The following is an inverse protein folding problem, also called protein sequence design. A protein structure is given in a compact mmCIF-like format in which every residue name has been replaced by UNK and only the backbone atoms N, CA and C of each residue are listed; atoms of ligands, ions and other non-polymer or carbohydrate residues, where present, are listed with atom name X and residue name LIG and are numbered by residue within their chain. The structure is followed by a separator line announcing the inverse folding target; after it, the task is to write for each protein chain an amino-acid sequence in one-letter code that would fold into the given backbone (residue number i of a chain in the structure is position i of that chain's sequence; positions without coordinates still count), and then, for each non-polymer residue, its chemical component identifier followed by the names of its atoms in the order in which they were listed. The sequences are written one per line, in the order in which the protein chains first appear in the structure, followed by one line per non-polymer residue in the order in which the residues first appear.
data_IF_552197986535
#
_entry.id   IF_552197986535
#
_cell.length_a   1.000
_cell.length_b   1.000
_cell.length_c   1.000
_cell.angle_alpha   90.00
_cell.angle_beta   90.00
_cell.angle_gamma   90.00
#
_symmetry.space_group_name_H-M   'P 1'
#
loop_
_entity.id
_entity.type
_entity.pdbx_description
1 polymer ?
#
# COMPACT_ATOMS: atom_id res chain seq x y z
N UNK A 1 18.43 -11.01 -5.04
CA UNK A 1 17.41 -11.07 -3.72
C UNK A 1 16.03 -10.29 -4.21
N UNK A 2 15.12 -11.21 -4.02
CA UNK A 2 13.71 -11.04 -4.58
C UNK A 2 13.10 -10.12 -2.98
N UNK A 3 12.53 -9.11 -3.68
CA UNK A 3 11.82 -8.05 -2.56
C UNK A 3 10.61 -7.91 -3.18
N UNK A 4 9.84 -7.67 -1.74
CA UNK A 4 8.44 -7.17 -1.87
C UNK A 4 8.65 -6.12 -1.03
N UNK A 5 7.81 -4.69 -2.35
CA UNK A 5 7.63 -4.01 -1.55
C UNK A 5 5.96 -3.58 -1.49
N UNK A 6 5.65 -2.87 -0.20
CA UNK A 6 4.01 -3.34 -0.09
C UNK A 6 4.05 -1.01 -0.08
N UNK A 7 3.32 -0.67 -0.93
CA UNK A 7 3.16 0.39 -0.51
C UNK A 7 1.39 1.00 -0.33
N UNK A 8 1.37 1.72 0.28
CA UNK A 8 0.22 2.51 1.12
C UNK A 8 -0.03 3.37 0.73
N UNK A 9 -1.14 3.94 0.24
CA UNK A 9 -1.76 5.87 -0.50
C UNK A 9 -3.08 5.12 0.76
N UNK A 10 -2.91 6.79 1.13
CA UNK A 10 -4.31 6.86 2.10
C UNK A 10 -4.78 8.38 1.45
N UNK A 11 -6.07 8.19 0.56
CA UNK A 11 -6.27 9.54 0.03
C UNK A 11 -7.87 9.55 0.34
N UNK A 12 -7.97 10.95 0.32
CA UNK A 12 -8.94 12.25 1.40
C UNK A 12 -9.13 11.60 2.79
N UNK A 13 -7.67 11.62 3.62
CA UNK A 13 -8.65 11.39 4.98
C UNK A 13 -8.97 12.74 5.18
N UNK A 14 -9.36 12.11 6.34
CA UNK A 14 -10.45 13.48 7.21
C UNK A 14 -9.51 14.40 8.36
N UNK A 15 -8.18 13.35 8.51
CA UNK A 15 -7.55 13.93 9.35
C UNK A 15 -6.37 12.95 8.92
N UNK A 16 -5.72 13.76 8.54
CA UNK A 16 -4.38 13.08 8.35
C UNK A 16 -3.17 12.94 9.20
N UNK A 17 -3.41 13.74 10.05
CA UNK A 17 -2.16 13.80 11.06
C UNK A 17 -2.79 12.09 12.06
N UNK A 18 -3.71 11.97 12.51
CA UNK A 18 -4.51 11.08 13.32
C UNK A 18 -4.60 9.93 12.25
N UNK A 19 -4.38 9.46 10.61
CA UNK A 19 -3.75 8.71 9.66
C UNK A 19 -1.94 8.09 10.26
N UNK A 20 -1.36 8.76 10.52
CA UNK A 20 0.14 8.97 10.24
C UNK A 20 0.47 8.38 11.51
N UNK A 21 -0.48 8.78 12.62
CA UNK A 21 -0.13 8.25 14.05
C UNK A 21 -0.69 7.07 14.62
N UNK A 22 -1.21 6.35 13.41
CA UNK A 22 -2.16 4.95 13.63
C UNK A 22 -0.89 3.88 13.74
N UNK A 23 -1.25 3.23 15.09
CA UNK A 23 -0.59 2.09 15.07
C UNK A 23 -0.08 1.16 14.29
N UNK A 24 -1.35 0.55 13.62
CA UNK A 24 -1.01 -0.07 12.45
C UNK A 24 0.15 -0.07 11.61
N UNK A 25 0.53 1.65 11.26
CA UNK A 25 1.37 1.58 10.40
C UNK A 25 2.91 1.61 11.09
N UNK A 26 3.17 2.29 12.38
CA UNK A 26 3.92 1.32 13.43
C UNK A 26 4.49 -0.19 13.33
N UNK A 27 3.79 -0.10 13.36
CA UNK A 27 3.20 -2.26 14.42
C UNK A 27 3.84 -2.77 13.07
N UNK A 28 3.46 -3.00 11.61
CA UNK A 28 4.07 -3.24 10.46
C UNK A 28 5.33 -2.66 10.01
N UNK A 29 5.83 -1.38 10.30
CA UNK A 29 6.96 -1.00 9.95
C UNK A 29 6.61 -0.07 8.38
N UNK A 30 5.77 0.65 8.20
CA UNK A 30 5.50 1.45 7.17
C UNK A 30 6.35 2.85 7.66
N UNK A 31 7.03 3.01 6.70
CA UNK A 31 7.38 4.43 6.81
C UNK A 31 6.84 5.65 5.74
N UNK A 32 6.73 6.72 6.34
CA UNK A 32 5.72 8.00 5.62
C UNK A 32 7.11 7.96 4.13
N UNK A 33 6.28 7.98 2.78
CA UNK A 33 6.92 8.77 1.93
C UNK A 33 6.81 9.98 1.73
N UNK A 34 7.80 10.86 0.98
CA UNK A 34 7.24 12.39 0.77
C UNK A 34 6.86 12.09 -0.53
N UNK A 35 5.31 12.90 -0.51
CA UNK A 35 4.33 13.46 -1.93
C UNK A 35 5.17 14.65 -2.53
N UNK A 36 4.72 14.83 -3.64
CA UNK A 36 4.74 16.10 -4.35
C UNK A 36 3.79 16.92 -3.61
N UNK A 37 3.58 18.11 -3.20
CA UNK A 37 2.95 19.11 -2.71
C UNK A 37 1.78 19.69 -3.54
N UNK A 38 0.82 19.36 -3.60
CA UNK A 38 -0.31 19.59 -4.66
C UNK A 38 -0.11 20.64 -5.32
N UNK A 39 0.03 20.67 -6.48
CA UNK A 39 0.07 21.34 -7.48
C UNK A 39 -1.49 22.57 -7.27
N UNK A 40 -2.31 22.37 -6.85
CA UNK A 40 -3.66 22.48 -6.87
C UNK A 40 -3.89 23.14 -5.35
N UNK A 41 -4.72 23.88 -5.23
CA UNK A 41 -5.25 24.39 -4.02
C UNK A 41 -6.49 23.43 -3.43
N UNK A 42 -6.97 22.98 -4.87
CA UNK A 42 -8.62 21.93 -4.51
C UNK A 42 -8.06 20.59 -4.68
N UNK A 43 -6.68 20.16 -4.11
CA UNK A 43 -6.21 19.22 -4.16
C UNK A 43 -6.64 18.24 -2.61
N UNK A 44 -7.39 17.48 -2.68
CA UNK A 44 -7.56 16.48 -1.26
C UNK A 44 -6.47 16.08 -0.78
N UNK A 45 -6.25 15.90 0.46
CA UNK A 45 -5.21 15.44 0.98
C UNK A 45 -4.91 13.86 0.86
N UNK A 46 -3.77 13.68 1.00
CA UNK A 46 -3.09 12.25 0.91
C UNK A 46 -1.79 12.04 1.74
N UNK A 47 -1.76 10.69 1.69
CA UNK A 47 -0.65 10.26 2.44
C UNK A 47 0.08 8.96 1.67
N UNK A 48 1.43 8.95 2.17
CA UNK A 48 1.99 7.40 1.38
C UNK A 48 2.59 6.85 2.49
N UNK A 49 2.36 5.60 2.30
CA UNK A 49 3.85 4.83 3.34
C UNK A 49 4.17 3.74 1.96
N UNK A 50 5.45 3.23 3.08
CA UNK A 50 5.89 2.17 2.35
C UNK A 50 6.69 0.99 3.12
N UNK A 51 6.85 -0.43 3.04
CA UNK A 51 7.66 -0.90 3.82
C UNK A 51 7.95 -1.83 2.67
N UNK A 52 9.38 -2.32 2.94
CA UNK A 52 10.11 -3.36 1.91
C UNK A 52 10.63 -4.51 3.05
N UNK A 53 10.70 -5.71 2.36
CA UNK A 53 11.08 -7.14 3.46
C UNK A 53 11.51 -8.13 2.12
N UNK A 54 12.53 -8.86 2.57
CA UNK A 54 12.86 -10.16 1.65
C UNK A 54 11.67 -10.91 1.22
N UNK A 55 11.46 -11.15 0.03
CA UNK A 55 10.10 -11.56 -0.34
C UNK A 55 9.89 -13.22 0.61
N UNK A 56 10.91 -13.91 0.93
CA UNK A 56 10.79 -14.97 1.73
C UNK A 56 10.32 -14.97 2.94
N UNK A 57 10.57 -13.81 3.47
CA UNK A 57 10.30 -13.27 5.36
C UNK A 57 9.08 -12.28 5.01
N UNK A 58 8.53 -12.10 3.96
CA UNK A 58 6.90 -11.01 3.47
C UNK A 58 6.10 -11.96 4.18
N UNK A 59 4.97 -11.06 5.00
CA UNK A 59 4.03 -11.55 5.69
C UNK A 59 2.45 -10.36 4.48
N UNK A 60 1.49 -11.35 4.52
CA UNK A 60 0.31 -10.27 3.91
C UNK A 60 -0.16 -9.39 5.01
N UNK A 61 -0.06 -8.28 4.68
CA UNK A 61 -0.35 -6.61 4.94
C UNK A 61 -1.77 -6.46 4.81
N UNK A 62 -2.52 -7.50 4.29
CA UNK A 62 -3.81 -7.30 3.40
C UNK A 62 -4.97 -6.70 4.65
N UNK A 63 -4.83 -7.51 5.44
CA UNK A 63 -6.15 -7.37 7.02
C UNK A 63 -5.70 -6.36 7.41
N UNK A 64 -4.38 -5.58 7.75
CA UNK A 64 -3.45 -4.77 8.78
C UNK A 64 -4.11 -3.24 8.08
N UNK A 65 -4.16 -3.35 6.64
CA UNK A 65 -4.65 -2.16 5.61
C UNK A 65 -6.30 -2.43 5.61
N UNK A 66 -7.05 -3.17 5.77
CA UNK A 66 -7.95 -3.68 5.79
C UNK A 66 -8.81 -2.47 7.35
N UNK A 67 -7.83 -3.27 8.37
CA UNK A 67 -8.34 -2.81 9.65
C UNK A 67 -8.45 -0.78 9.79
N UNK A 68 -7.21 -0.56 9.15
CA UNK A 68 -6.80 0.78 8.80
C UNK A 68 -8.05 1.52 8.27
N UNK A 69 -8.59 1.21 7.31
CA UNK A 69 -9.76 1.36 5.88
C UNK A 69 -10.98 1.49 6.83
N UNK A 70 -11.22 0.17 7.96
CA UNK A 70 -12.53 0.46 8.77
C UNK A 70 -12.65 2.01 9.77
N UNK A 71 -11.09 1.74 10.14
CA UNK A 71 -10.29 3.00 11.23
C UNK A 71 -10.72 4.79 10.77
N UNK A 72 -10.77 4.29 9.35
CA UNK A 72 -10.63 5.85 8.41
C UNK A 72 -12.05 5.84 7.32
N UNK A 73 -12.91 5.59 8.06
CA UNK A 73 -14.00 5.07 6.33
C UNK A 73 -14.48 5.87 5.45
N UNK A 74 -14.07 7.33 5.69
CA UNK A 74 -14.07 8.12 4.67
C UNK A 74 -12.78 8.48 3.70
N UNK A 75 -11.92 7.92 3.94
CA UNK A 75 -10.29 7.50 3.28
C UNK A 75 -10.75 6.81 2.28
N UNK A 76 -10.48 6.70 1.26
CA UNK A 76 -9.91 5.22 0.27
C UNK A 76 -8.50 4.67 0.65
N UNK A 77 -8.16 3.49 0.96
CA UNK A 77 -6.81 3.18 1.19
C UNK A 77 -6.45 2.13 -0.12
N UNK A 78 -5.73 2.54 -0.98
CA UNK A 78 -4.89 1.94 -2.18
C UNK A 78 -3.52 0.96 -1.78
N UNK A 79 -3.72 0.23 -1.19
CA UNK A 79 -2.75 -1.44 -0.73
C UNK A 79 -1.98 -1.73 -2.40
N UNK A 80 -0.57 -2.01 -2.36
CA UNK A 80 -0.23 -2.04 -3.12
C UNK A 80 1.06 -2.85 -3.50
N UNK A 81 0.96 -4.24 -3.36
CA UNK A 81 1.95 -5.26 -3.34
C UNK A 81 3.06 -4.83 -4.95
N UNK A 82 4.29 -4.64 -4.44
CA UNK A 82 5.34 -5.41 -5.95
C UNK A 82 6.48 -5.84 -5.70
N UNK A 83 6.64 -7.06 -5.99
CA UNK A 83 7.52 -7.74 -5.80
C UNK A 83 8.39 -7.81 -6.97
N UNK A 84 9.96 -7.62 -6.54
CA UNK A 84 10.76 -7.67 -7.64
C UNK A 84 11.73 -8.88 -7.36
N UNK A 85 12.11 -9.24 -8.63
CA UNK A 85 13.14 -9.81 -8.93
C UNK A 85 14.32 -9.68 -10.30
N UNK A 86 15.49 -9.83 -9.62
CA UNK A 86 16.98 -9.25 -10.75
C UNK A 86 16.27 -7.75 -11.41
N UNK A 87 16.07 -6.89 -10.26
CA UNK A 87 15.85 -5.65 -11.02
C UNK A 87 14.77 -5.06 -11.69
N UNK A 88 13.93 -6.38 -11.80
CA UNK A 88 12.78 -6.10 -12.34
C UNK A 88 11.25 -6.62 -11.56
N UNK A 89 10.22 -5.77 -12.04
CA UNK A 89 9.09 -6.32 -11.19
C UNK A 89 8.29 -7.63 -11.85
N UNK A 90 8.34 -8.61 -11.30
CA UNK A 90 7.99 -9.73 -11.46
C UNK A 90 6.35 -9.87 -11.49
N UNK A 91 5.87 -9.06 -10.34
CA UNK A 91 4.27 -9.18 -9.92
C UNK A 91 4.16 -8.13 -9.19
N UNK A 92 2.31 -7.72 -9.66
CA UNK A 92 2.06 -6.02 -9.17
C UNK A 92 0.58 -6.89 -8.68
N UNK A 93 0.21 -6.08 -7.18
CA UNK A 93 -0.71 -6.33 -6.87
C UNK A 93 -1.55 -5.31 -6.57
N UNK A 94 -2.71 -4.84 -6.92
CA UNK A 94 -3.18 -3.89 -5.85
C UNK A 94 -4.72 -4.07 -5.40
N UNK A 95 -5.00 -3.68 -4.43
CA UNK A 95 -6.35 -3.54 -3.61
C UNK A 95 -7.07 -2.14 -2.93
N UNK A 96 -8.00 -1.94 -3.37
CA UNK A 96 -8.36 -0.93 -2.93
C UNK A 96 -9.78 -1.00 -2.28
N UNK A 97 -9.22 -0.75 -0.32
CA UNK A 97 -10.54 -0.65 0.31
C UNK A 97 -11.36 0.81 0.52
N UNK A 98 -12.14 0.45 1.07
CA UNK A 98 -13.14 1.47 1.38
C UNK A 98 -14.29 1.20 2.92
N UNK A 99 -14.02 1.62 3.79
CA UNK A 99 -15.17 1.19 4.87
C UNK A 99 -14.55 -0.36 5.30
N UNK A 100 -13.58 -0.12 5.32
CA UNK A 100 -12.97 -1.80 5.94
C UNK A 100 -13.53 -2.55 4.84
N UNK A 101 -13.67 -2.64 3.26
CA UNK A 101 -14.35 -3.25 2.62
C UNK A 101 -13.62 -3.00 1.21
N UNK A 102 -13.52 -4.59 0.88
CA UNK A 102 -12.74 -4.80 -0.91
C UNK A 102 -13.85 -3.72 -1.65
N UNK A 103 -13.22 -2.79 -2.00
CA UNK A 103 -13.70 -2.43 -3.24
C UNK A 103 -13.36 -2.42 -4.27
N UNK A 104 -12.03 -3.43 -4.71
CA UNK A 104 -11.80 -3.62 -5.81
C UNK A 104 -10.23 -4.47 -5.76
N UNK A 105 -9.98 -4.46 -7.02
CA UNK A 105 -8.59 -5.25 -6.98
C UNK A 105 -7.93 -5.32 -8.50
N UNK A 106 -6.78 -4.98 -8.79
CA UNK A 106 -5.96 -5.04 -9.97
C UNK A 106 -4.99 -6.02 -9.77
N UNK A 107 -4.67 -7.09 -10.81
CA UNK A 107 -3.98 -7.73 -9.87
C UNK A 107 -2.48 -7.65 -11.95
N UNK A 108 -1.72 -7.85 -12.09
CA UNK A 108 -1.04 -7.85 -13.20
C UNK A 108 0.62 -8.68 -12.74
N UNK A 109 0.78 -9.81 -13.36
CA UNK A 109 2.24 -10.16 -13.20
C UNK A 109 2.35 -11.39 -14.30
N UNK A 110 3.88 -11.46 -14.31
CA UNK A 110 4.39 -12.24 -15.77
C UNK A 110 5.23 -13.38 -15.61
N UNK A 111 4.23 -14.39 -15.18
CA UNK A 111 4.65 -15.75 -15.40
C UNK A 111 5.58 -16.42 -16.37
N UNK A 112 7.15 -15.94 -16.67
CA UNK A 112 7.93 -16.70 -17.56
C UNK A 112 8.48 -17.80 -16.76
N UNK A 113 7.88 -18.86 -17.43
CA UNK A 113 8.25 -20.33 -16.91
C UNK A 113 9.18 -20.34 -17.27
N UNK A 114 10.76 -20.01 -17.22
CA UNK A 114 12.06 -20.44 -17.77
C UNK A 114 12.60 -21.63 -17.47
N UNK A 115 12.00 -22.75 -17.59
CA UNK A 115 12.68 -23.92 -17.77
C UNK A 115 11.87 -25.08 -17.25
N UNK A 116 11.39 -26.70 -18.14
CA UNK A 116 12.51 -27.57 -18.32
C UNK A 116 12.27 -28.19 -20.05
#
# INVERSE_FOLDING_TARGET
MATLVTYLLVSNPNDPDAVSAHPTLQEHGFERRPMEDPKDDDALPALRFAVASALEDSVSLEEPCRELSAAFPDATITFCEVEERFDQVEHLRSTVFIDGQKAGEIEHGYVLNIGT
#
